data_IF_107036789519
#
_entry.id   IF_107036789519
#
_cell.length_a   1.000
_cell.length_b   1.000
_cell.length_c   1.000
_cell.angle_alpha   90.00
_cell.angle_beta   90.00
_cell.angle_gamma   90.00
#
_symmetry.space_group_name_H-M   'P 1'
#
loop_
_entity.id
_entity.type
_entity.pdbx_description
1 polymer ?
#
# COMPACT_ATOMS: atom_id res chain seq x y z
N UNK A 1 -32.86 -6.70 -25.85
CA UNK A 1 -31.83 -7.69 -25.40
C UNK A 1 -30.36 -7.11 -25.34
N UNK A 2 -29.78 -7.12 -26.18
CA UNK A 2 -28.43 -6.63 -26.19
C UNK A 2 -27.94 -5.38 -26.00
N UNK A 3 -28.98 -4.81 -26.09
CA UNK A 3 -28.83 -2.92 -25.72
C UNK A 3 -28.59 -2.80 -24.02
N UNK A 4 -29.50 -4.15 -23.56
CA UNK A 4 -29.76 -3.68 -21.77
C UNK A 4 -28.44 -4.19 -21.11
N UNK A 5 -27.89 -5.32 -21.85
CA UNK A 5 -26.69 -6.47 -21.17
C UNK A 5 -24.98 -5.44 -21.54
N UNK A 6 -25.31 -4.28 -22.74
CA UNK A 6 -24.20 -3.34 -22.88
C UNK A 6 -23.64 -2.64 -21.69
N UNK A 7 -25.04 -1.95 -21.72
CA UNK A 7 -25.35 -0.63 -20.55
C UNK A 7 -25.06 -1.41 -18.68
N UNK A 8 -24.95 -2.46 -18.93
CA UNK A 8 -24.66 -2.88 -17.66
C UNK A 8 -23.45 -2.79 -17.20
N UNK A 9 -22.64 -3.73 -18.36
CA UNK A 9 -21.25 -4.11 -18.51
C UNK A 9 -20.33 -2.88 -18.24
N UNK A 10 -20.79 -1.57 -18.99
CA UNK A 10 -20.13 0.38 -18.89
C UNK A 10 -20.36 0.53 -17.49
N UNK A 11 -21.48 0.34 -17.02
CA UNK A 11 -21.65 0.77 -15.38
C UNK A 11 -20.62 -0.12 -14.60
N UNK A 12 -21.04 -1.14 -14.89
CA UNK A 12 -19.87 -2.26 -13.45
C UNK A 12 -18.43 -1.67 -13.66
N UNK A 13 -17.73 -1.53 -14.90
CA UNK A 13 -16.34 -1.34 -15.34
C UNK A 13 -15.95 0.59 -14.63
N UNK A 14 -17.52 1.07 -15.31
CA UNK A 14 -17.67 2.75 -14.09
C UNK A 14 -17.02 2.41 -12.71
N UNK A 15 -18.24 1.54 -12.15
CA UNK A 15 -17.39 1.38 -10.43
C UNK A 15 -16.43 0.57 -10.02
N UNK A 16 -15.72 -0.20 -10.82
CA UNK A 16 -14.89 -0.84 -10.39
C UNK A 16 -13.18 0.15 -10.88
N UNK A 17 -13.55 1.27 -11.89
CA UNK A 17 -12.62 2.39 -11.76
C UNK A 17 -12.75 3.21 -10.65
N UNK A 18 -13.95 3.45 -9.91
CA UNK A 18 -14.25 4.51 -8.77
C UNK A 18 -13.78 3.58 -7.80
N UNK A 19 -14.06 2.62 -7.65
CA UNK A 19 -13.29 1.72 -6.59
C UNK A 19 -11.89 1.73 -6.33
N UNK A 20 -11.85 1.37 -7.63
CA UNK A 20 -9.91 0.72 -7.24
C UNK A 20 -8.97 2.41 -8.30
N UNK A 21 -9.36 2.80 -8.83
CA UNK A 21 -8.35 3.79 -9.84
C UNK A 21 -7.46 4.45 -8.13
N UNK A 22 -7.78 5.18 -6.93
CA UNK A 22 -7.08 5.42 -6.36
C UNK A 22 -5.95 4.37 -5.71
N UNK A 23 -6.30 2.75 -5.70
CA UNK A 23 -5.44 2.22 -5.22
C UNK A 23 -4.93 1.25 -6.39
N UNK A 24 -5.06 1.71 -7.49
CA UNK A 24 -4.20 1.42 -8.82
C UNK A 24 -2.84 2.32 -9.11
N UNK A 25 -3.17 3.97 -9.09
CA UNK A 25 -2.62 4.80 -9.15
C UNK A 25 -1.61 4.42 -7.89
N UNK A 26 -1.71 4.31 -6.78
CA UNK A 26 -0.96 4.11 -5.44
C UNK A 26 0.07 3.13 -6.16
N UNK A 27 -0.28 1.92 -6.39
CA UNK A 27 0.06 0.17 -6.67
C UNK A 27 1.29 0.92 -8.21
N UNK A 28 0.82 1.50 -9.33
CA UNK A 28 1.72 1.75 -10.33
C UNK A 28 2.85 2.62 -9.78
N UNK A 29 2.42 3.69 -8.66
CA UNK A 29 3.95 4.71 -8.45
C UNK A 29 4.87 4.23 -7.39
N UNK A 30 4.16 2.93 -6.89
CA UNK A 30 4.99 3.02 -5.41
C UNK A 30 5.04 1.42 -4.97
N UNK A 31 4.42 0.67 -6.04
CA UNK A 31 5.14 -1.24 -5.88
C UNK A 31 5.26 -1.47 -7.42
N UNK A 32 4.74 -1.21 -8.45
CA UNK A 32 5.24 -1.82 -9.69
C UNK A 32 6.81 -1.43 -10.01
N UNK A 33 7.17 -1.02 -9.74
CA UNK A 33 8.18 -0.22 -10.02
C UNK A 33 10.07 -1.10 -9.25
N UNK A 34 9.23 -1.70 -8.48
CA UNK A 34 10.22 -2.77 -7.38
C UNK A 34 9.52 -4.33 -7.30
N UNK A 35 10.03 -5.28 -8.01
CA UNK A 35 9.54 -6.34 -7.81
C UNK A 35 9.39 -7.13 -6.63
N UNK A 36 9.82 -6.61 -5.59
CA UNK A 36 10.29 -6.85 -4.21
C UNK A 36 8.52 -6.42 -3.17
N UNK A 37 8.24 -4.82 -4.07
CA UNK A 37 7.51 -5.13 -3.23
C UNK A 37 5.77 -4.81 -3.89
N UNK A 38 6.56 -5.49 -5.40
CA UNK A 38 4.83 -6.13 -6.36
C UNK A 38 4.87 -7.60 -4.96
N UNK A 39 5.68 -8.30 -4.70
CA UNK A 39 5.66 -9.47 -3.64
C UNK A 39 4.92 -9.23 -2.23
N UNK A 40 5.12 -8.08 -1.34
CA UNK A 40 4.94 -7.86 -0.37
C UNK A 40 3.35 -7.10 -0.90
N UNK A 41 2.66 -6.74 -1.70
CA UNK A 41 1.70 -6.45 -1.89
C UNK A 41 0.36 -7.92 -2.17
N UNK A 42 0.96 -8.64 -3.00
CA UNK A 42 0.91 -10.10 -2.87
C UNK A 42 0.51 -10.24 -1.33
N UNK A 43 1.65 -10.61 -0.79
CA UNK A 43 1.71 -10.95 0.72
C UNK A 43 0.08 -10.54 1.34
N UNK A 44 -0.01 -9.12 1.20
CA UNK A 44 -0.44 -8.31 2.08
C UNK A 44 -1.93 -8.87 1.98
N UNK A 45 -2.50 -9.06 0.57
CA UNK A 45 -3.41 -9.75 -0.38
C UNK A 45 -3.49 -11.02 0.23
N UNK A 46 -2.69 -11.99 0.19
CA UNK A 46 -2.71 -13.56 0.87
C UNK A 46 -3.52 -13.37 2.33
N UNK A 47 -2.42 -12.88 3.00
CA UNK A 47 -2.55 -12.79 4.93
C UNK A 47 -4.16 -11.91 5.04
N UNK A 48 -4.40 -11.35 4.61
CA UNK A 48 -6.24 -10.74 4.16
C UNK A 48 -7.31 -12.08 3.90
N UNK A 49 -6.49 -12.40 3.00
CA UNK A 49 -7.96 -13.88 2.81
C UNK A 49 -7.08 -14.76 3.80
N UNK A 50 -6.52 -15.28 4.57
CA UNK A 50 -6.30 -16.23 5.40
C UNK A 50 -6.58 -15.56 6.53
N UNK A 51 -6.85 -14.29 7.10
CA UNK A 51 -7.73 -13.66 7.80
C UNK A 51 -9.01 -14.28 7.75
N UNK A 52 -9.66 -14.09 7.05
CA UNK A 52 -11.20 -13.94 6.49
C UNK A 52 -11.57 -15.84 6.53
N UNK A 53 -10.55 -16.20 6.09
CA UNK A 53 -10.51 -18.06 5.68
C UNK A 53 -10.52 -18.50 7.67
N UNK A 54 -9.96 -17.98 8.30
CA UNK A 54 -9.72 -18.45 9.85
C UNK A 54 -11.33 -17.69 10.71
N UNK A 55 -11.60 -16.64 9.90
CA UNK A 55 -13.20 -16.00 10.77
C UNK A 55 -14.26 -17.40 9.94
N UNK A 56 -14.11 -17.29 8.98
CA UNK A 56 -15.36 -17.99 8.09
C UNK A 56 -14.85 -19.75 9.13
N UNK A 57 -13.81 -20.54 9.36
CA UNK A 57 -13.90 -21.58 9.76
C UNK A 57 -14.39 -21.85 11.24
N UNK A 58 -14.30 -20.54 11.99
CA UNK A 58 -14.57 -19.92 13.60
C UNK A 58 -15.88 -19.60 13.38
N UNK A 59 -16.60 -18.75 12.43
CA UNK A 59 -18.04 -19.03 12.09
C UNK A 59 -18.59 -20.51 12.31
N UNK A 60 -18.18 -21.43 11.01
CA UNK A 60 -18.57 -22.44 10.82
C UNK A 60 -18.62 -23.53 11.90
N UNK A 61 -17.48 -23.32 12.77
CA UNK A 61 -16.85 -24.50 14.17
C UNK A 61 -18.40 -24.39 15.31
N UNK A 62 -18.53 -23.17 15.41
CA UNK A 62 -19.83 -22.66 16.53
C UNK A 62 -21.74 -22.42 15.67
N UNK A 63 -22.32 -23.17 15.38
CA UNK A 63 -23.44 -23.29 14.93
C UNK A 63 -24.14 -22.42 15.70
N UNK A 64 -24.81 -22.45 17.31
CA UNK A 64 -25.01 -21.60 18.20
C UNK A 64 -24.97 -19.72 17.55
N UNK A 65 -23.87 -19.21 17.51
CA UNK A 65 -23.35 -18.07 17.17
C UNK A 65 -23.70 -18.14 15.73
N UNK A 66 -23.91 -18.11 14.75
CA UNK A 66 -24.07 -18.30 13.34
C UNK A 66 -25.05 -17.24 12.84
N UNK A 67 -25.80 -17.16 13.73
CA UNK A 67 -27.26 -16.26 13.68
C UNK A 67 -26.57 -13.89 14.25
N UNK A 68 -25.37 -14.46 14.97
CA UNK A 68 -25.13 -13.20 15.65
C UNK A 68 -23.62 -12.54 14.56
N UNK A 69 -23.90 -11.77 13.40
CA UNK A 69 -23.36 -10.95 12.70
C UNK A 69 -22.25 -10.50 13.57
N UNK A 70 -22.74 -9.58 14.82
CA UNK A 70 -21.56 -9.43 15.73
C UNK A 70 -20.33 -9.84 15.88
N UNK A 71 -20.65 -11.01 16.39
CA UNK A 71 -19.34 -11.94 16.66
C UNK A 71 -18.55 -12.65 16.00
N UNK A 72 -19.08 -12.60 14.39
CA UNK A 72 -17.82 -12.73 13.01
C UNK A 72 -17.49 -11.60 12.53
N UNK A 73 -17.86 -10.21 13.09
CA UNK A 73 -17.33 -9.28 12.92
C UNK A 73 -15.76 -8.96 13.69
N UNK A 74 -16.04 -8.90 14.95
CA UNK A 74 -15.26 -8.94 15.88
C UNK A 74 -14.12 -10.08 15.93
N UNK A 75 -14.54 -11.34 15.30
CA UNK A 75 -13.39 -12.47 14.99
C UNK A 75 -12.93 -11.70 13.63
N UNK A 76 -13.47 -11.48 12.60
CA UNK A 76 -12.74 -10.85 12.04
C UNK A 76 -11.68 -10.04 12.07
N UNK A 77 -12.23 -9.04 12.75
CA UNK A 77 -11.17 -7.74 12.88
C UNK A 77 -10.40 -7.92 13.66
N UNK A 78 -10.48 -9.18 15.26
CA UNK A 78 -8.90 -9.45 16.02
C UNK A 78 -7.98 -10.64 14.59
N UNK A 79 -8.50 -11.44 13.49
CA UNK A 79 -7.81 -12.11 13.14
C UNK A 79 -7.22 -11.05 11.71
N UNK A 80 -7.76 -9.63 11.47
CA UNK A 80 -7.13 -9.36 10.24
C UNK A 80 -5.97 -8.23 11.04
N UNK A 81 -6.44 -7.76 12.30
CA UNK A 81 -4.72 -6.67 13.15
C UNK A 81 -4.27 -7.76 13.24
N UNK A 82 -4.17 -9.20 13.62
CA UNK A 82 -2.71 -10.23 14.17
C UNK A 82 -2.69 -10.74 12.61
N UNK A 83 -3.12 -10.39 11.57
CA UNK A 83 -2.23 -11.04 10.25
C UNK A 83 -1.69 -9.55 9.84
N UNK A 84 -2.41 -8.05 10.12
CA UNK A 84 -1.27 -7.39 9.92
C UNK A 84 0.19 -7.29 10.77
N UNK A 85 0.10 -7.44 11.88
CA UNK A 85 1.02 -7.83 12.77
C UNK A 85 1.91 -8.83 12.25
N UNK A 86 1.31 -10.03 11.94
CA UNK A 86 2.39 -11.33 11.53
C UNK A 86 3.16 -10.80 10.29
N UNK A 87 2.50 -9.83 9.25
CA UNK A 87 3.08 -9.20 8.57
C UNK A 87 4.54 -8.11 8.75
N UNK A 88 4.57 -7.50 9.41
CA UNK A 88 5.56 -6.51 10.28
C UNK A 88 6.81 -8.07 10.65
N UNK A 89 5.91 -8.89 11.73
CA UNK A 89 7.30 -9.53 11.62
C UNK A 89 8.15 -10.58 10.64
N UNK A 90 7.42 -10.89 9.87
CA UNK A 90 7.56 -11.74 8.61
C UNK A 90 8.50 -10.93 8.01
N UNK A 91 8.14 -9.99 7.60
CA UNK A 91 9.24 -8.73 6.85
C UNK A 91 10.33 -8.91 7.38
N UNK A 92 10.37 -8.51 9.07
CA UNK A 92 11.82 -8.25 9.52
C UNK A 92 12.28 -9.40 9.99
N UNK A 93 12.04 -10.54 9.90
CA UNK A 93 12.48 -11.86 9.75
C UNK A 93 13.15 -12.02 8.44
N UNK A 94 12.79 -11.35 7.75
CA UNK A 94 13.22 -11.99 6.13
C UNK A 94 14.06 -10.92 5.47
N UNK A 95 14.01 -9.41 6.11
CA UNK A 95 14.52 -8.66 6.31
C UNK A 95 16.55 -9.12 6.66
N UNK A 96 16.17 -9.58 8.06
CA UNK A 96 17.44 -10.08 8.54
C UNK A 96 17.91 -11.29 8.10
N UNK A 97 17.26 -12.14 7.59
CA UNK A 97 17.88 -13.59 6.72
C UNK A 97 18.36 -12.75 5.43
N UNK A 98 18.10 -12.14 4.46
CA UNK A 98 18.99 -11.77 3.43
C UNK A 98 20.07 -11.02 3.49
N UNK A 99 19.92 -9.81 4.88
CA UNK A 99 21.35 -9.36 5.23
C UNK A 99 21.96 -10.49 5.75
N UNK A 100 21.71 -11.62 6.45
CA UNK A 100 22.74 -12.28 6.88
C UNK A 100 23.49 -13.06 5.38
N UNK A 101 22.57 -13.15 4.72
CA UNK A 101 22.52 -13.65 3.55
C UNK A 101 23.94 -12.90 2.20
N UNK A 102 23.85 -11.43 2.80
CA UNK A 102 24.14 -10.47 2.25
C UNK A 102 25.82 -10.46 2.40
N UNK A 103 26.32 -10.69 3.73
CA UNK A 103 27.69 -11.11 4.42
C UNK A 103 28.38 -11.62 4.03
N UNK A 104 29.81 -11.57 3.33
CA UNK A 104 30.90 -11.56 2.39
C UNK A 104 31.89 -12.70 2.27
N UNK A 105 31.15 -13.90 3.05
CA UNK A 105 31.94 -15.05 3.05
C UNK A 105 32.32 -15.77 1.56
N UNK A 106 30.35 -15.61 0.97
CA UNK A 106 30.42 -16.15 -0.41
C UNK A 106 30.85 -14.72 -1.76
N UNK A 107 31.21 -15.62 -2.09
CA UNK A 107 31.80 -14.76 -3.83
C UNK A 107 31.46 -14.43 -4.87
N UNK A 108 30.18 -13.62 -4.80
CA UNK A 108 29.24 -13.00 -5.73
C UNK A 108 28.45 -11.68 -5.07
N UNK A 109 29.05 -11.04 -5.72
CA UNK A 109 28.83 -9.74 -5.46
C UNK A 109 27.03 -9.01 -5.70
N UNK A 110 26.43 -9.85 -5.28
CA UNK A 110 24.82 -9.45 -5.93
C UNK A 110 24.77 -8.53 -4.99
N UNK A 111 24.74 -7.24 -5.32
CA UNK A 111 24.25 -6.05 -3.91
C UNK A 111 23.35 -6.63 -5.01
N UNK A 112 21.45 -7.03 -3.59
CA UNK A 112 20.73 -7.25 -4.39
C UNK A 112 20.42 -5.59 -3.79
N UNK A 113 20.31 -4.54 -4.67
CA UNK A 113 20.13 -3.11 -4.43
C UNK A 113 18.76 -2.70 -3.67
N UNK A 114 18.08 -3.75 -3.59
CA UNK A 114 16.49 -3.47 -3.37
C UNK A 114 16.22 -3.46 -1.90
N UNK A 115 17.28 -4.43 -1.82
CA UNK A 115 16.76 -5.16 0.23
C UNK A 115 17.32 -3.80 0.76
N UNK A 116 18.66 -2.97 0.39
CA UNK A 116 19.13 -1.35 1.70
C UNK A 116 18.08 -0.31 0.90
N UNK A 117 17.66 -0.71 0.10
CA UNK A 117 16.41 0.49 -0.25
C UNK A 117 14.84 0.29 0.41
N UNK A 118 14.92 -0.92 0.68
CA UNK A 118 13.61 -1.87 1.56
C UNK A 118 13.78 -0.93 3.09
N UNK A 119 15.35 -1.21 3.55
CA UNK A 119 15.27 -0.69 4.66
C UNK A 119 15.12 0.56 5.32
N UNK A 120 15.55 1.06 4.54
CA UNK A 120 15.49 2.74 4.25
C UNK A 120 13.66 3.29 4.59
N UNK A 121 12.74 2.57 3.70
CA UNK A 121 11.97 2.98 3.31
C UNK A 121 10.44 2.32 4.02
N UNK A 122 10.69 2.09 5.21
CA UNK A 122 9.37 1.33 6.03
C UNK A 122 7.83 1.60 6.21
N UNK A 123 7.70 3.09 6.23
CA UNK A 123 6.39 3.61 5.72
C UNK A 123 6.28 2.82 4.47
N UNK A 124 6.98 3.32 3.44
CA UNK A 124 6.52 2.56 2.09
C UNK A 124 5.80 1.24 2.11
N UNK A 125 6.74 0.24 2.87
CA UNK A 125 6.38 -0.90 2.93
C UNK A 125 4.90 -1.32 3.22
N UNK A 126 4.81 -0.64 4.34
CA UNK A 126 3.97 -0.62 5.27
C UNK A 126 2.40 0.02 4.77
N UNK A 127 2.20 1.01 3.56
CA UNK A 127 1.84 1.43 2.62
C UNK A 127 1.36 0.30 1.54
N UNK A 128 2.30 -0.17 0.99
CA UNK A 128 2.37 -1.62 -0.59
C UNK A 128 1.92 -2.61 0.61
N UNK A 129 1.88 -3.36 1.98
CA UNK A 129 1.05 -4.36 2.30
C UNK A 129 -0.20 -4.09 3.06
N UNK A 130 -0.54 -2.54 3.09
CA UNK A 130 -1.61 -2.04 3.60
C UNK A 130 -2.60 -2.11 2.15
N UNK A 131 -1.88 -1.16 1.12
CA UNK A 131 -2.37 -1.62 -0.22
C UNK A 131 -3.14 -3.15 -0.65
N UNK A 132 -2.43 -4.14 -0.04
CA UNK A 132 -2.88 -5.47 -0.59
C UNK A 132 -3.98 -6.32 0.10
N UNK A 133 -3.96 -5.39 1.28
CA UNK A 133 -5.02 -6.15 1.86
C UNK A 133 -6.02 -4.94 2.05
N UNK A 134 -6.16 -3.88 1.26
CA UNK A 134 -7.13 -2.98 1.00
C UNK A 134 -7.87 -3.66 -0.53
N UNK A 135 -6.95 -3.65 -1.54
CA UNK A 135 -7.74 -3.91 -2.89
C UNK A 135 -8.36 -5.61 -2.17
N UNK A 136 -7.71 -6.75 -1.63
CA UNK A 136 -8.65 -7.87 -1.84
C UNK A 136 -9.84 -7.39 -0.82
N UNK A 137 -9.94 -6.62 -0.01
CA UNK A 137 -11.19 -6.23 1.16
C UNK A 137 -11.73 -5.51 -0.27
N UNK A 138 -11.80 -4.66 -0.93
CA UNK A 138 -12.94 -3.93 -1.84
C UNK A 138 -13.28 -4.96 -2.45
N UNK A 139 -12.38 -6.02 -3.15
CA UNK A 139 -13.19 -6.92 -3.98
C UNK A 139 -14.13 -7.58 -3.15
N UNK A 140 -13.71 -8.21 -2.30
CA UNK A 140 -14.76 -9.23 -1.66
C UNK A 140 -15.99 -8.17 -0.97
N UNK A 141 -16.01 -7.00 -0.82
CA UNK A 141 -17.42 -5.88 -0.40
C UNK A 141 -18.06 -6.07 -1.70
N UNK A 142 -17.26 -5.64 -3.04
CA UNK A 142 -17.55 -5.42 -4.39
C UNK A 142 -18.21 -6.36 -5.19
N UNK A 143 -17.24 -7.69 -5.87
CA UNK A 143 -17.19 -8.72 -6.76
C UNK A 143 -19.31 -9.20 -7.20
N UNK A 144 -19.35 -9.83 -5.82
CA UNK A 144 -20.76 -10.17 -5.96
C UNK A 144 -21.98 -8.94 -6.42
N UNK A 145 -21.57 -7.89 -5.89
CA UNK A 145 -22.47 -6.96 -5.90
C UNK A 145 -22.48 -6.25 -7.34
N UNK A 146 -21.43 -6.48 -7.98
CA UNK A 146 -20.83 -6.24 -9.07
C UNK A 146 -21.79 -7.01 -10.27
N UNK A 147 -21.33 -8.13 -10.21
CA UNK A 147 -21.89 -8.66 -10.72
C UNK A 147 -23.16 -8.97 -10.85
N UNK A 148 -23.97 -8.74 -9.73
CA UNK A 148 -25.08 -8.46 -10.20
C UNK A 148 -26.11 -7.63 -10.91
N UNK A 149 -25.04 -6.67 -10.82
CA UNK A 149 -25.39 -5.39 -11.65
C UNK A 149 -25.07 -5.39 -13.17
N UNK A 150 -24.15 -6.31 -13.51
CA UNK A 150 -23.24 -6.40 -14.96
C UNK A 150 -24.32 -7.56 -15.54
N UNK A 151 -24.75 -8.11 -14.99
CA UNK A 151 -25.92 -8.79 -16.03
C UNK A 151 -27.43 -8.29 -16.41
N UNK A 152 -28.17 -9.27 -17.32
CA UNK A 152 -29.39 -8.64 -17.43
C UNK A 152 -30.25 -8.19 -16.54
N UNK A 153 -30.07 -8.20 -15.32
CA UNK A 153 -31.06 -7.81 -13.93
C UNK A 153 -31.20 -6.55 -13.70
N UNK A 154 -30.35 -5.65 -14.79
CA UNK A 154 -30.45 -4.00 -14.88
C UNK A 154 -32.50 -4.11 -16.12
N UNK A 155 -32.29 -5.64 -16.39
CA UNK A 155 -33.90 -6.13 -16.90
C UNK A 155 -34.71 -6.20 -15.96
N UNK A 156 -34.23 -6.71 -14.33
CA UNK A 156 -35.48 -6.85 -13.37
C UNK A 156 -35.89 -5.55 -12.99
N UNK A 157 -35.07 -4.54 -12.66
CA UNK A 157 -35.45 -2.98 -12.24
C UNK A 157 -36.29 -2.67 -13.44
N UNK A 158 -35.69 -3.16 -14.66
CA UNK A 158 -36.63 -2.06 -15.80
C UNK A 158 -37.80 -2.59 -16.14
N UNK A 159 -37.71 -4.26 -15.77
CA UNK A 159 -39.15 -4.65 -15.99
C UNK A 159 -40.24 -4.69 -14.97
N UNK A 160 -39.46 -4.28 -13.78
CA UNK A 160 -40.75 -3.79 -13.08
C UNK A 160 -41.23 -1.84 -13.60
N UNK A 161 -40.26 -1.28 -14.17
CA UNK A 161 -40.57 -0.57 -15.48
C UNK A 161 -41.53 -0.38 -16.05
N UNK A 162 -41.64 -1.94 -16.89
CA UNK A 162 -42.26 -2.16 -17.89
C UNK A 162 -44.03 -3.09 -17.70
N UNK A 163 -43.94 -3.49 -16.27
CA UNK A 163 -45.33 -3.95 -16.36
C UNK A 163 -45.89 -3.19 -15.46
N UNK A 164 -45.77 -1.85 -15.31
CA UNK A 164 -46.87 -0.75 -14.84
C UNK A 164 -46.67 -0.85 -13.03
N UNK A 165 -45.82 -1.18 -12.22
CA UNK A 165 -45.92 -1.42 -11.10
C UNK A 165 -44.68 -0.25 -10.97
N UNK A 166 -44.80 0.45 -10.28
CA UNK A 166 -44.21 2.03 -9.83
C UNK A 166 -43.14 1.12 -8.72
N UNK A 167 -42.03 1.21 -9.43
CA UNK A 167 -40.87 0.49 -8.26
C UNK A 167 -40.39 1.00 -7.31
N UNK A 168 -40.30 0.52 -6.06
CA UNK A 168 -40.62 0.47 -4.68
C UNK A 168 -39.10 1.87 -4.77
N UNK A 169 -39.44 2.97 -4.31
CA UNK A 169 -38.99 4.23 -4.56
C UNK A 169 -37.63 4.37 -3.57
N UNK A 170 -37.42 3.39 -3.48
CA UNK A 170 -36.42 2.69 -2.31
C UNK A 170 -34.98 2.10 -2.78
N UNK A 171 -34.78 1.66 -4.37
CA UNK A 171 -34.19 1.35 -4.94
C UNK A 171 -33.09 2.53 -5.88
N UNK A 172 -32.45 3.00 -4.50
CA UNK A 172 -31.32 4.08 -4.96
C UNK A 172 -30.75 4.08 -6.15
N UNK A 173 -30.80 5.19 -7.31
CA UNK A 173 -30.24 5.10 -8.39
C UNK A 173 -28.53 4.97 -8.60
N UNK A 174 -28.27 5.58 -6.78
CA UNK A 174 -26.97 5.77 -6.78
C UNK A 174 -26.17 4.08 -6.14
N UNK A 175 -26.94 3.38 -5.73
CA UNK A 175 -26.86 2.30 -5.04
C UNK A 175 -25.19 1.70 -5.58
N UNK A 176 -24.96 1.41 -7.18
CA UNK A 176 -23.84 1.01 -7.12
C UNK A 176 -22.41 1.72 -7.04
N UNK A 177 -22.87 3.11 -7.30
CA UNK A 177 -21.56 4.25 -7.03
C UNK A 177 -21.51 3.63 -5.46
N UNK A 178 -22.69 3.76 -4.94
CA UNK A 178 -22.05 3.71 -3.21
C UNK A 178 -21.20 2.86 -2.68
N UNK A 179 -21.38 1.82 -3.80
CA UNK A 179 -20.50 0.30 -3.49
C UNK A 179 -19.08 0.71 -3.61
N UNK A 180 -19.41 1.46 -5.20
CA UNK A 180 -17.60 1.80 -5.51
C UNK A 180 -17.07 2.33 -4.33
N UNK A 181 -17.62 3.78 -3.95
CA UNK A 181 -17.05 4.62 -3.19
C UNK A 181 -17.11 3.72 -2.22
N UNK A 182 -17.44 3.62 -1.19
CA UNK A 182 -17.41 2.43 -0.09
C UNK A 182 -16.11 1.27 -0.09
N UNK A 183 -15.96 0.51 -1.43
CA UNK A 183 -14.65 -0.05 -1.42
C UNK A 183 -13.28 0.93 -1.62
N UNK A 184 -13.27 1.80 -2.49
CA UNK A 184 -12.74 2.99 -2.47
C UNK A 184 -11.67 3.44 -1.26
N UNK A 185 -12.65 3.70 -0.33
CA UNK A 185 -12.81 4.31 0.81
C UNK A 185 -12.17 2.95 2.14
N UNK A 186 -12.65 2.06 1.93
CA UNK A 186 -11.95 0.70 2.51
C UNK A 186 -10.64 0.42 1.98
N UNK A 187 -10.41 0.62 1.27
CA UNK A 187 -9.13 0.23 0.59
C UNK A 187 -8.15 1.42 0.95
N UNK A 188 -8.48 2.39 1.15
CA UNK A 188 -8.06 3.86 1.40
C UNK A 188 -7.51 3.21 3.37
N UNK A 189 -8.21 3.21 4.06
CA UNK A 189 -8.27 3.13 5.55
C UNK A 189 -7.21 1.36 5.77
N UNK A 190 -7.23 0.53 4.97
CA UNK A 190 -6.33 -0.33 5.11
C UNK A 190 -4.72 0.05 4.35
N UNK A 191 -4.41 0.54 4.21
CA UNK A 191 -3.07 1.47 3.95
C UNK A 191 -2.84 2.07 5.26
N UNK A 192 -3.77 3.00 5.26
CA UNK A 192 -3.10 4.30 6.32
C UNK A 192 -3.11 3.73 7.92
N UNK A 193 -4.22 2.59 8.58
CA UNK A 193 -4.21 2.06 9.65
C UNK A 193 -3.06 1.14 9.47
N UNK A 194 -2.62 0.38 8.34
CA UNK A 194 -1.41 -0.71 8.64
C UNK A 194 0.62 0.28 8.56
N UNK A 195 0.03 1.78 8.36
CA UNK A 195 1.04 2.51 8.44
C UNK A 195 1.44 2.74 9.84
N UNK A 196 -0.09 3.11 10.34
CA UNK A 196 -0.17 3.25 12.04
C UNK A 196 0.09 2.01 12.85
N UNK A 197 -0.26 0.63 12.53
CA UNK A 197 0.29 -0.17 13.24
C UNK A 197 2.15 -0.95 13.30
N UNK A 198 2.30 -0.33 12.17
CA UNK A 198 3.68 -0.63 11.44
C UNK A 198 4.79 0.12 12.20
N UNK A 199 3.94 1.35 12.43
CA UNK A 199 4.88 2.29 13.59
C UNK A 199 4.85 2.54 14.98
N UNK A 200 4.11 1.84 15.53
CA UNK A 200 3.73 1.14 17.05
C UNK A 200 4.55 0.09 16.76
N UNK A 201 4.66 -0.78 16.23
CA UNK A 201 5.16 -2.34 16.35
C UNK A 201 6.75 -1.81 16.20
N UNK A 202 7.30 -0.99 15.60
CA UNK A 202 8.83 -0.53 15.35
C UNK A 202 8.98 -0.05 16.91
N UNK A 203 8.58 1.42 16.98
CA UNK A 203 8.51 1.78 18.18
C UNK A 203 8.79 0.56 19.71
N UNK A 204 7.51 -0.47 19.70
CA UNK A 204 7.52 -1.25 20.36
C UNK A 204 9.10 -2.10 20.25
N UNK A 205 9.80 -2.75 19.43
CA UNK A 205 10.55 -3.43 18.59
C UNK A 205 11.85 -2.40 19.29
N UNK A 206 12.08 -1.25 18.49
CA UNK A 206 13.40 -0.16 19.38
C UNK A 206 13.88 -0.99 20.92
N UNK A 207 12.14 -0.37 21.79
CA UNK A 207 12.43 -0.27 23.21
C UNK A 207 13.04 -1.45 23.64
N UNK A 208 12.35 -2.86 22.76
CA UNK A 208 12.77 -4.57 23.62
C UNK A 208 14.28 -4.49 23.52
N UNK A 209 14.74 -4.26 21.67
CA UNK A 209 15.94 -3.92 21.51
C UNK A 209 17.19 -3.53 22.46
N UNK A 210 17.01 -1.82 22.91
CA UNK A 210 17.44 -1.50 23.72
C UNK A 210 17.69 -2.09 25.12
N UNK A 211 16.12 -2.32 25.85
CA UNK A 211 16.37 -3.34 27.33
C UNK A 211 16.94 -4.68 26.96
N UNK A 212 17.33 -5.16 26.05
CA UNK A 212 17.26 -6.46 26.20
C UNK A 212 19.30 -6.43 25.85
N UNK A 213 19.85 -4.87 25.09
CA UNK A 213 21.22 -4.46 25.16
C UNK A 213 21.42 -4.05 26.41
N UNK A 214 20.70 -3.20 27.50
CA UNK A 214 20.89 -2.61 28.70
C UNK A 214 20.76 -4.17 29.81
N UNK A 215 20.03 -4.99 29.54
CA UNK A 215 20.50 -6.28 30.49
C UNK A 215 21.47 -6.97 29.98
N UNK A 216 22.40 -6.99 28.73
CA UNK A 216 23.53 -7.57 28.68
C UNK A 216 24.97 -6.93 29.23
N UNK A 217 25.00 -5.62 29.77
CA UNK A 217 25.53 -4.66 30.08
C UNK A 217 25.80 -4.83 31.23
N UNK A 218 24.93 -5.17 32.00
CA UNK A 218 25.23 -5.69 33.75
C UNK A 218 25.75 -6.24 34.21
N UNK A 219 26.92 -7.33 33.34
CA UNK A 219 28.04 -7.92 33.60
C UNK A 219 29.34 -7.55 33.85
N UNK A 220 29.35 -5.87 33.25
CA UNK A 220 30.81 -5.77 32.66
C UNK A 220 30.59 -4.29 33.09
N UNK A 221 31.50 -3.50 33.32
CA UNK A 221 31.55 -2.06 34.33
C UNK A 221 30.93 -0.78 33.31
N UNK A 222 30.16 0.06 34.36
CA UNK A 222 29.67 1.52 33.84
C UNK A 222 30.77 2.03 33.05
N UNK A 223 30.70 2.60 31.75
CA UNK A 223 31.08 4.06 31.43
C UNK A 223 29.79 4.69 29.95
N UNK A 224 29.69 3.22 29.21
CA UNK A 224 28.80 3.65 27.93
C UNK A 224 27.41 3.86 28.43
N UNK A 225 26.68 3.49 29.16
CA UNK A 225 25.36 3.55 29.66
C UNK A 225 24.79 5.15 29.31
N UNK A 226 25.68 6.11 29.81
CA UNK A 226 25.16 7.51 29.43
C UNK A 226 24.80 7.84 28.36
N UNK A 227 24.78 7.17 27.35
CA UNK A 227 24.88 8.00 26.00
C UNK A 227 23.20 7.16 25.05
N UNK A 228 23.05 6.29 25.80
CA UNK A 228 21.74 5.82 25.47
C UNK A 228 20.81 6.31 25.99
N UNK A 229 21.00 6.81 26.90
CA UNK A 229 19.75 7.38 27.82
C UNK A 229 19.10 8.78 27.85
N UNK A 230 19.28 9.79 26.92
CA UNK A 230 18.39 11.05 26.54
C UNK A 230 17.81 10.81 25.21
N UNK A 231 17.66 9.55 23.98
CA UNK A 231 16.84 8.97 23.28
C UNK A 231 15.65 8.36 23.95
N UNK A 232 15.54 8.05 25.23
CA UNK A 232 14.33 7.36 25.86
C UNK A 232 14.23 8.72 26.89
N UNK A 233 14.21 9.54 27.58
CA UNK A 233 13.82 10.42 28.33
C UNK A 233 13.01 11.39 27.27
N UNK A 234 13.13 12.38 26.21
CA UNK A 234 12.53 12.93 25.57
C UNK A 234 11.63 12.72 24.43
N UNK A 235 11.32 11.23 24.42
CA UNK A 235 9.77 11.02 23.78
C UNK A 235 9.19 10.28 24.71
N UNK A 236 8.13 10.61 25.55
CA UNK A 236 7.34 10.28 26.61
C UNK A 236 6.18 10.66 25.22
N UNK A 237 6.33 9.86 24.22
CA UNK A 237 5.04 9.93 23.45
C UNK A 237 4.68 8.12 23.35
N UNK A 238 3.14 8.25 23.93
CA UNK A 238 3.15 6.95 23.78
C UNK A 238 2.71 6.05 22.41
N UNK A 239 3.92 5.28 22.79
CA UNK A 239 4.31 4.45 21.02
C UNK A 239 2.94 3.64 20.85
N UNK A 240 1.92 2.88 21.48
CA UNK A 240 0.96 2.51 21.20
C UNK A 240 0.01 2.70 21.00
N UNK A 241 -0.58 4.32 21.31
CA UNK A 241 -0.84 5.33 20.81
C UNK A 241 -1.67 5.22 19.03
N UNK A 242 -0.63 4.92 18.53
CA UNK A 242 -1.20 4.79 16.54
C UNK A 242 -1.57 3.31 15.98
N UNK A 243 -1.28 2.38 16.82
CA UNK A 243 -2.07 1.27 16.85
C UNK A 243 -3.29 1.16 17.67
N UNK A 244 -3.95 1.46 18.62
CA UNK A 244 -5.26 1.97 19.53
C UNK A 244 -5.70 2.46 18.41
N UNK A 245 -5.24 3.79 17.82
CA UNK A 245 -6.36 5.12 16.84
C UNK A 245 -6.76 4.20 15.68
N UNK A 246 -5.73 3.16 15.20
CA UNK A 246 -5.80 2.00 13.85
C UNK A 246 -7.10 0.87 14.33
N UNK A 247 -6.71 0.41 15.00
CA UNK A 247 -7.63 -0.69 15.84
C UNK A 247 -9.33 0.01 16.00
N UNK A 248 -9.50 1.39 16.69
CA UNK A 248 -10.65 2.04 16.78
C UNK A 248 -11.52 3.00 16.03
N UNK A 249 -10.62 2.91 14.70
CA UNK A 249 -11.21 3.65 13.33
C UNK A 249 -11.49 1.87 12.74
N UNK A 250 -10.79 0.88 12.56
CA UNK A 250 -11.24 -0.47 12.08
C UNK A 250 -12.37 -1.23 12.67
N UNK A 251 -12.71 -0.79 14.26
CA UNK A 251 -14.23 -0.86 14.56
C UNK A 251 -15.02 -0.25 14.13
N UNK A 252 -14.79 1.09 14.09
CA UNK A 252 -15.63 2.63 14.01
C UNK A 252 -16.42 1.89 12.74
N UNK A 253 -14.96 1.80 11.70
CA UNK A 253 -15.64 1.18 9.82
C UNK A 253 -16.58 0.47 10.14
N UNK A 254 -16.53 -0.76 10.79
CA UNK A 254 -17.13 -2.17 10.86
C UNK A 254 -18.53 -1.61 11.30
N UNK A 255 -18.74 -0.90 12.30
CA UNK A 255 -19.69 -0.21 13.16
C UNK A 255 -20.40 0.35 12.09
N UNK A 256 -20.01 1.42 11.70
CA UNK A 256 -20.31 2.56 10.32
C UNK A 256 -21.00 1.64 9.46
N UNK A 257 -20.71 0.36 9.02
CA UNK A 257 -21.00 -0.24 7.69
C UNK A 257 -21.95 -1.02 8.10
N UNK A 258 -21.92 -1.78 9.51
CA UNK A 258 -23.22 -2.30 9.86
C UNK A 258 -24.66 -1.14 9.90
N UNK A 259 -24.35 -0.29 10.23
CA UNK A 259 -25.67 0.56 10.19
C UNK A 259 -25.98 1.27 9.05
N UNK A 260 -24.71 0.95 7.64
CA UNK A 260 -25.39 1.18 6.38
C UNK A 260 -26.13 0.17 5.73
N UNK A 261 -26.50 -1.33 6.41
CA UNK A 261 -27.38 -2.30 6.01
C UNK A 261 -28.55 -1.46 6.34
N UNK A 262 -28.63 -1.00 7.55
CA UNK A 262 -30.11 -0.34 8.15
C UNK A 262 -30.47 0.69 6.59
N UNK A 263 -30.14 1.17 6.22
CA UNK A 263 -31.14 2.48 5.07
C UNK A 263 -30.26 4.04 5.08
N UNK A 264 -29.38 3.88 6.02
CA UNK A 264 -28.32 5.44 5.86
C UNK A 264 -26.83 5.32 5.22
N UNK A 265 -26.86 4.71 4.14
CA UNK A 265 -25.67 4.06 3.34
C UNK A 265 -25.04 5.35 2.83
N UNK A 266 -25.76 6.46 2.55
CA UNK A 266 -25.53 7.74 2.44
C UNK A 266 -24.32 8.77 3.50
N UNK A 267 -24.88 8.64 4.46
CA UNK A 267 -24.63 9.15 5.97
C UNK A 267 -23.28 8.42 5.97
N UNK A 268 -23.26 6.82 6.25
CA UNK A 268 -22.08 5.89 6.32
C UNK A 268 -21.17 5.76 5.36
N UNK A 269 -21.01 6.77 4.02
CA UNK A 269 -20.01 7.07 3.07
C UNK A 269 -19.76 8.61 3.70
N UNK A 270 -20.45 9.54 4.22
CA UNK A 270 -19.51 10.93 4.53
C UNK A 270 -18.97 10.81 5.23
N UNK A 271 -19.32 9.51 6.93
CA UNK A 271 -18.67 9.50 7.61
C UNK A 271 -16.67 8.84 7.76
N UNK A 272 -17.57 7.60 6.77
CA UNK A 272 -16.07 7.04 6.47
C UNK A 272 -14.75 7.85 5.53
N UNK A 273 -15.65 8.76 4.81
CA UNK A 273 -14.82 9.73 4.37
C UNK A 273 -14.00 10.56 5.69
N UNK A 274 -15.08 11.19 6.11
CA UNK A 274 -14.35 12.04 7.12
C UNK A 274 -13.41 11.13 7.84
N UNK A 275 -13.74 10.00 8.43
CA UNK A 275 -12.64 9.14 9.25
C UNK A 275 -11.97 9.11 8.72
N UNK A 276 -11.45 8.50 7.46
CA UNK A 276 -10.19 8.50 6.42
C UNK A 276 -9.40 9.63 6.33
N UNK A 277 -10.14 11.05 6.30
CA UNK A 277 -9.54 12.09 6.37
C UNK A 277 -8.88 12.46 7.89
N UNK A 278 -9.51 12.02 8.65
CA UNK A 278 -8.83 12.47 9.86
C UNK A 278 -7.84 11.59 10.00
N UNK A 279 -7.79 10.11 9.75
CA UNK A 279 -6.49 9.34 9.53
C UNK A 279 -5.06 9.45 9.11
N UNK A 280 -5.88 10.28 7.95
CA UNK A 280 -4.58 10.65 6.84
C UNK A 280 -3.69 11.84 7.87
N UNK A 281 -4.57 12.72 8.10
CA UNK A 281 -4.32 13.95 8.78
C UNK A 281 -3.15 13.68 10.57
N UNK A 282 -3.56 12.40 10.94
CA UNK A 282 -3.30 11.76 12.33
C UNK A 282 -1.82 11.27 11.49
N UNK A 283 -2.01 10.25 10.71
CA UNK A 283 -0.94 9.39 10.07
C UNK A 283 0.12 10.47 9.47
N UNK A 284 0.00 11.38 8.72
CA UNK A 284 1.12 12.41 8.16
C UNK A 284 1.85 13.10 9.88
N UNK A 285 0.89 13.57 10.93
CA UNK A 285 1.62 14.17 11.76
C UNK A 285 2.47 12.84 12.56
N UNK A 286 2.27 12.16 12.99
CA UNK A 286 2.91 10.99 12.81
C UNK A 286 4.30 10.65 12.36
N UNK A 287 4.20 10.99 10.94
CA UNK A 287 5.65 10.66 10.41
C UNK A 287 6.29 12.18 9.78
N UNK A 288 5.97 12.42 9.67
CA UNK A 288 6.68 14.21 9.50
C UNK A 288 6.61 14.70 10.68
N UNK A 289 6.48 14.69 11.69
CA UNK A 289 6.49 15.27 13.46
C UNK A 289 6.09 16.43 13.16
N UNK A 290 5.19 17.01 11.86
CA UNK A 290 5.26 18.84 11.62
C UNK A 290 3.42 18.66 12.04
N UNK A 291 3.09 20.19 11.95
CA UNK A 291 1.64 20.61 11.98
C UNK A 291 0.49 20.37 11.10
N UNK A 292 -0.18 20.02 10.82
CA UNK A 292 -1.28 19.74 9.90
C UNK A 292 -1.09 20.56 8.82
N UNK A 293 -1.09 21.90 8.95
CA UNK A 293 -0.68 22.72 7.53
C UNK A 293 0.10 22.65 6.88
N UNK A 294 0.96 21.60 7.18
CA UNK A 294 2.15 21.15 6.26
C UNK A 294 1.72 20.24 5.09
N UNK A 295 0.82 19.55 5.62
CA UNK A 295 -0.22 18.47 4.47
C UNK A 295 -0.82 19.32 3.52
N UNK A 296 -1.98 20.59 3.84
CA UNK A 296 -2.53 21.24 3.29
C UNK A 296 -1.84 21.83 1.63
N UNK A 297 -0.49 22.66 2.31
CA UNK A 297 0.45 22.86 1.24
C UNK A 297 1.01 21.86 0.53
N UNK A 298 1.35 20.52 0.96
CA UNK A 298 1.99 19.37 -0.09
C UNK A 298 0.71 18.94 -0.92
N UNK A 299 -0.85 18.99 -0.32
CA UNK A 299 -2.24 18.88 -1.05
C UNK A 299 -1.67 19.70 -2.38
N UNK A 300 -1.98 21.17 -1.97
CA UNK A 300 -1.99 21.95 -2.74
C UNK A 300 -0.83 21.53 -4.19
N UNK A 301 0.02 21.62 -4.05
CA UNK A 301 1.85 21.41 -4.60
C UNK A 301 1.21 20.00 -5.67
N UNK A 302 0.76 19.03 -4.74
CA UNK A 302 0.43 17.81 -5.17
C UNK A 302 -0.57 18.19 -6.65
N UNK A 303 -1.64 18.41 -6.41
CA UNK A 303 -3.19 19.20 -6.91
C UNK A 303 -2.24 19.89 -8.04
N UNK A 304 -1.69 20.81 -8.09
CA UNK A 304 -1.15 21.77 -8.94
C UNK A 304 -0.38 20.38 -9.85
N UNK A 305 0.19 20.00 -9.53
CA UNK A 305 1.19 18.91 -10.45
C UNK A 305 0.92 17.83 -11.18
N UNK A 306 -0.73 17.73 -11.21
CA UNK A 306 -1.21 17.09 -11.18
C UNK A 306 -2.06 17.32 -12.27
N UNK A 307 -2.76 18.70 -12.02
CA UNK A 307 -3.59 19.44 -12.91
C UNK A 307 -2.55 19.80 -13.77
N UNK A 308 -1.18 20.35 -13.85
CA UNK A 308 -0.16 20.53 -14.82
C UNK A 308 0.22 19.07 -16.08
N UNK A 309 0.06 18.29 -15.51
CA UNK A 309 0.16 16.96 -16.07
C UNK A 309 1.95 16.79 -15.85
N UNK A 310 2.69 17.30 -15.09
CA UNK A 310 3.95 17.55 -15.18
C UNK A 310 4.29 16.10 -14.90
N UNK A 311 4.05 14.86 -14.30
CA UNK A 311 4.42 13.85 -14.11
C UNK A 311 4.55 12.80 -15.34
N UNK A 312 3.64 13.51 -16.21
CA UNK A 312 3.29 12.87 -17.84
C UNK A 312 4.26 13.09 -18.78
N UNK A 313 4.69 14.75 -18.20
CA UNK A 313 5.50 15.39 -19.34
C UNK A 313 6.76 14.58 -19.15
N UNK A 314 6.94 14.74 -17.67
CA UNK A 314 8.56 13.96 -17.34
C UNK A 314 8.44 12.43 -17.96
N UNK A 315 7.66 11.53 -17.48
CA UNK A 315 7.45 10.63 -18.38
C UNK A 315 7.79 10.29 -20.10
N UNK A 316 7.27 11.28 -20.70
CA UNK A 316 6.99 11.58 -21.99
C UNK A 316 8.48 11.87 -22.24
N UNK A 317 9.57 12.96 -21.54
CA UNK A 317 10.93 13.12 -22.28
C UNK A 317 11.76 11.76 -21.82
N UNK A 318 11.57 11.33 -20.65
CA UNK A 318 12.35 10.27 -20.50
C UNK A 318 12.25 9.22 -21.60
N UNK A 319 10.95 9.15 -21.97
CA UNK A 319 11.02 7.87 -22.86
C UNK A 319 11.64 8.50 -24.17
N UNK A 320 11.22 9.72 -24.57
CA UNK A 320 12.03 10.44 -25.53
C UNK A 320 13.63 10.12 -25.85
N UNK A 321 13.74 10.62 -24.69
CA UNK A 321 15.49 10.71 -24.43
C UNK A 321 16.23 9.07 -24.32
N UNK A 322 15.54 8.41 -23.83
CA UNK A 322 15.71 6.37 -24.25
C UNK A 322 15.45 6.36 -25.43
N UNK A 323 14.64 6.58 -26.39
CA UNK A 323 14.31 6.91 -27.76
C UNK A 323 16.08 7.08 -28.61
N UNK A 324 15.79 8.33 -28.03
CA UNK A 324 17.28 9.13 -28.68
C UNK A 324 18.27 7.99 -28.67
N UNK A 325 18.85 7.98 -27.53
CA UNK A 325 19.56 7.53 -26.80
C UNK A 325 20.08 5.76 -27.71
N UNK A 326 18.78 5.03 -28.11
CA UNK A 326 18.97 3.82 -28.94
C UNK A 326 18.94 3.79 -30.20
N UNK A 327 18.60 5.11 -31.17
CA UNK A 327 19.42 5.46 -32.06
C UNK A 327 20.54 5.76 -32.44
N UNK A 328 21.41 6.56 -31.20
CA UNK A 328 22.05 7.12 -31.75
C UNK A 328 23.09 5.52 -31.24
N UNK A 329 22.76 4.48 -30.63
CA UNK A 329 23.72 3.41 -30.32
C UNK A 329 23.34 2.50 -31.85
N UNK A 330 22.56 2.26 -32.02
CA UNK A 330 22.81 1.43 -33.64
C UNK A 330 23.24 1.80 -34.84
N UNK A 331 23.49 3.44 -34.66
CA UNK A 331 23.82 3.92 -35.87
C UNK A 331 25.42 4.29 -35.66
N UNK A 332 25.84 3.72 -34.38
CA UNK A 332 27.77 3.58 -34.16
C UNK A 332 27.91 2.32 -34.42
N UNK A 333 27.30 1.38 -34.52
CA UNK A 333 27.52 0.11 -35.18
C UNK A 333 28.31 0.13 -36.87
N UNK A 334 27.41 0.73 -37.22
CA UNK A 334 27.44 0.73 -38.69
C UNK A 334 28.97 1.50 -39.94
N UNK A 335 29.44 1.91 -38.84
CA UNK A 335 30.35 2.71 -39.67
C UNK A 335 31.98 2.37 -39.09
N UNK A 336 32.24 1.06 -38.82
CA UNK A 336 33.46 0.42 -38.44
C UNK A 336 33.75 -0.81 -38.94
N UNK A 337 33.27 -1.51 -40.35
CA UNK A 337 33.44 -2.51 -41.27
C UNK A 337 33.77 -1.58 -42.42
N UNK A 338 34.93 -0.56 -42.90
CA UNK A 338 35.44 -0.75 -44.16
C UNK A 338 37.27 0.23 -43.60
N UNK A 339 38.41 -0.86 -43.77
CA UNK A 339 39.50 -0.27 -44.41
C UNK A 339 40.27 -0.23 -43.55
N UNK A 340 41.60 -1.48 -43.81
CA UNK A 340 42.72 -1.35 -43.98
C UNK A 340 43.39 -1.47 -43.11
N UNK A 341 43.71 -2.88 -42.85
CA UNK A 341 45.48 -3.34 -42.35
C UNK A 341 46.36 -2.54 -43.20
N UNK A 342 47.70 -1.98 -42.57
CA UNK A 342 49.09 -3.03 -42.65
C UNK A 342 49.91 -2.31 -41.88
N UNK A 343 50.55 -3.35 -41.33
CA UNK A 343 52.15 -3.26 -40.97
C UNK A 343 52.26 -2.41 -39.06
N UNK A 344 52.68 -3.09 -37.88
CA UNK A 344 53.91 -3.57 -37.98
C UNK A 344 55.10 -2.46 -37.24
N UNK A 345 55.11 -2.68 -35.68
CA UNK A 345 56.30 -1.78 -35.07
C UNK A 345 56.50 -1.74 -33.41
N UNK A 346 57.28 -2.54 -32.93
CA UNK A 346 57.55 -2.75 -31.43
C UNK A 346 58.09 -1.52 -30.86
N UNK A 347 57.44 -0.80 -29.76
CA UNK A 347 58.41 0.09 -28.81
C UNK A 347 57.36 0.28 -27.89
N UNK A 348 57.71 -0.27 -26.29
CA UNK A 348 58.30 0.31 -25.64
C UNK A 348 57.93 2.14 -25.10
N UNK A 349 57.25 1.80 -23.42
CA UNK A 349 56.99 2.86 -22.67
C UNK A 349 55.89 3.80 -22.30
N UNK A 350 55.06 3.44 -21.59
CA UNK A 350 54.84 4.70 -20.71
C UNK A 350 53.56 4.74 -19.51
N UNK A 351 53.94 4.55 -18.15
CA UNK A 351 52.87 4.74 -17.16
C UNK A 351 52.85 6.25 -17.56
N UNK A 352 51.57 6.65 -17.18
CA UNK A 352 51.55 8.04 -16.58
C UNK A 352 49.97 8.18 -15.96
N UNK A 353 50.62 8.05 -14.31
CA UNK A 353 49.44 8.82 -13.80
C UNK A 353 49.32 10.52 -14.25
N UNK A 354 48.21 10.47 -14.19
CA UNK A 354 47.81 12.32 -13.76
C UNK A 354 46.68 12.33 -12.96
N UNK A 355 47.06 12.82 -11.57
CA UNK A 355 46.62 13.56 -10.30
C UNK A 355 46.64 15.26 -11.18
N UNK A 356 45.62 15.26 -11.86
CA UNK A 356 44.96 17.36 -11.21
C UNK A 356 44.49 17.78 -10.38
N UNK A 357 44.53 17.84 -9.49
CA UNK A 357 43.96 19.26 -8.20
C UNK A 357 44.08 20.65 -8.68
N UNK A 358 43.47 21.33 -8.42
CA UNK A 358 42.61 22.56 -8.47
C UNK A 358 42.18 23.33 -9.52
N UNK A 359 40.76 24.07 -8.67
CA UNK A 359 40.74 25.20 -7.70
C UNK A 359 39.39 24.93 -6.70
#
# INVERSE_FOLDING_TARGET
REYGSEMGYVLTLGCYLVAFAPTAALFLRLAASDPLKTILFGCGAFVWLVSLLLTSLVWTAIPPLRDQLWFSLICSIIFQEAGRVACFFMLRSAQKGLASLANPTSAQHVSVNGVMSLANSRHLLAVVIGLGMGVVSGLFLTMNAFDAISGSAVVGGIRETLQGDPLPSSFPRLLPLQWAVNAMLLSMMHVVWTVLIWDSCHHCMLRRDAAAAAASTNGSQSTAATASTPLLQNEQRVWWAPALVAVAFHVGNTVVSYSSSSGWASVSICLKAAMLIALVFYCYSIVRHESPAGLFREIGLALRDWITLAALREACSKKEVAAAAANTTSRGSDEDEDGVAIHGGSNSVRQRRVSTERT
#
